data_IF_831433015615
#
_entry.id   IF_831433015615
#
_cell.length_a   1.000
_cell.length_b   1.000
_cell.length_c   1.000
_cell.angle_alpha   90.00
_cell.angle_beta   90.00
_cell.angle_gamma   90.00
#
_symmetry.space_group_name_H-M   'P 1'
#
loop_
_entity.id
_entity.type
_entity.pdbx_description
1 polymer ?
#
# COMPACT_ATOMS: atom_id res chain seq x y z
N UNK A 1 -17.79 9.04 -26.35
CA UNK A 1 -16.58 7.84 -25.75
C UNK A 1 -17.33 6.98 -24.95
N UNK A 2 -17.11 7.16 -23.33
CA UNK A 2 -17.28 7.03 -22.29
C UNK A 2 -19.14 7.11 -22.24
N UNK A 3 -20.22 6.83 -23.15
CA UNK A 3 -21.40 6.92 -23.09
C UNK A 3 -21.25 6.16 -23.76
N UNK A 4 -20.66 5.90 -24.98
CA UNK A 4 -21.07 5.02 -25.98
C UNK A 4 -20.41 3.35 -25.28
N UNK A 5 -19.52 3.72 -24.92
CA UNK A 5 -18.63 2.60 -23.70
C UNK A 5 -19.89 1.58 -22.77
N UNK A 6 -21.02 2.76 -22.71
CA UNK A 6 -21.87 2.44 -21.47
C UNK A 6 -22.93 1.44 -22.04
N UNK A 7 -23.38 2.33 -23.62
CA UNK A 7 -24.08 1.16 -24.44
C UNK A 7 -23.83 -0.01 -24.91
N UNK A 8 -22.18 0.06 -25.11
CA UNK A 8 -21.96 -1.28 -26.29
C UNK A 8 -22.29 -2.09 -24.72
N UNK A 9 -21.80 -2.07 -24.12
CA UNK A 9 -21.21 -2.79 -23.04
C UNK A 9 -22.49 -3.48 -22.18
N UNK A 10 -23.43 -2.51 -21.90
CA UNK A 10 -24.47 -2.35 -20.86
C UNK A 10 -24.08 -2.48 -19.37
N UNK A 11 -22.98 -1.51 -19.20
CA UNK A 11 -22.17 -1.22 -17.89
C UNK A 11 -22.51 0.11 -17.67
N UNK A 12 -23.18 0.28 -16.63
CA UNK A 12 -23.20 1.90 -15.93
C UNK A 12 -21.61 2.14 -15.67
N UNK A 13 -21.20 3.52 -16.26
CA UNK A 13 -20.28 4.46 -15.98
C UNK A 13 -20.03 5.21 -14.97
N UNK A 14 -19.17 4.81 -13.91
CA UNK A 14 -19.09 5.87 -12.50
C UNK A 14 -18.27 7.00 -12.53
N UNK A 15 -18.74 7.89 -13.36
CA UNK A 15 -18.01 9.58 -13.37
C UNK A 15 -17.36 9.82 -12.36
N UNK A 16 -17.78 9.67 -10.97
CA UNK A 16 -17.04 10.15 -9.85
C UNK A 16 -15.71 9.31 -9.45
N UNK A 17 -15.68 8.57 -10.01
CA UNK A 17 -14.44 7.41 -10.27
C UNK A 17 -13.39 7.90 -11.45
N UNK A 18 -13.94 8.63 -12.69
CA UNK A 18 -13.77 8.47 -13.66
C UNK A 18 -12.68 9.70 -13.26
N UNK A 19 -11.13 10.29 -13.76
CA UNK A 19 -10.31 11.25 -14.11
C UNK A 19 -10.02 11.15 -14.96
N UNK A 20 -9.68 12.06 -15.85
CA UNK A 20 -8.62 12.65 -16.72
C UNK A 20 -7.67 13.57 -17.02
N UNK A 21 -6.56 12.59 -17.35
CA UNK A 21 -5.14 13.65 -17.12
C UNK A 21 -4.23 13.01 -18.71
N UNK A 22 -4.13 13.99 -18.96
CA UNK A 22 -2.73 13.78 -20.22
C UNK A 22 -1.35 14.31 -19.63
N UNK A 23 -0.23 13.93 -20.41
CA UNK A 23 1.36 14.37 -20.33
C UNK A 23 1.34 15.04 -21.51
N UNK A 24 2.16 16.21 -21.36
CA UNK A 24 2.73 17.38 -22.16
C UNK A 24 1.24 17.80 -22.71
N UNK A 25 0.36 18.14 -22.07
CA UNK A 25 -0.81 18.69 -23.12
C UNK A 25 -1.19 20.24 -21.77
N UNK A 26 -1.44 21.25 -22.60
CA UNK A 26 -1.75 22.51 -22.13
C UNK A 26 -2.89 22.09 -20.86
N UNK A 27 -2.70 23.06 -20.40
CA UNK A 27 -4.17 22.75 -19.32
C UNK A 27 -5.31 22.73 -19.16
N UNK A 28 -5.53 24.03 -20.00
CA UNK A 28 -6.87 24.47 -20.62
C UNK A 28 -7.25 23.43 -21.71
N UNK A 29 -6.56 22.81 -22.57
CA UNK A 29 -7.17 22.40 -23.59
C UNK A 29 -7.05 20.63 -22.98
N UNK A 30 -6.62 20.11 -21.44
CA UNK A 30 -7.13 19.42 -20.97
C UNK A 30 -8.39 19.63 -20.15
N UNK A 31 -8.78 20.75 -19.97
CA UNK A 31 -9.62 21.21 -19.15
C UNK A 31 -10.77 20.52 -19.68
N UNK A 32 -10.68 21.27 -21.32
CA UNK A 32 -11.57 20.81 -22.44
C UNK A 32 -12.13 19.78 -22.56
N UNK A 33 -11.51 18.50 -22.57
CA UNK A 33 -11.19 17.03 -23.12
C UNK A 33 -11.90 16.86 -21.23
N UNK A 34 -11.51 17.20 -19.92
CA UNK A 34 -12.23 16.72 -18.91
C UNK A 34 -13.27 17.03 -18.84
N UNK A 35 -13.99 18.20 -19.30
CA UNK A 35 -15.33 18.56 -19.71
C UNK A 35 -16.33 17.60 -20.78
N UNK A 36 -15.61 17.04 -21.82
CA UNK A 36 -16.25 16.96 -23.05
C UNK A 36 -16.68 15.41 -22.63
N UNK A 37 -15.70 14.65 -21.84
CA UNK A 37 -15.89 13.62 -21.26
C UNK A 37 -16.39 13.26 -19.82
N UNK A 38 -17.19 14.51 -19.72
CA UNK A 38 -17.92 14.63 -18.32
C UNK A 38 -16.97 13.73 -17.07
N UNK A 39 -15.68 14.13 -17.04
CA UNK A 39 -14.79 12.95 -15.52
C UNK A 39 -13.92 14.69 -14.99
N UNK A 40 -13.45 14.26 -13.81
CA UNK A 40 -12.63 15.13 -13.08
C UNK A 40 -11.20 14.84 -13.37
N UNK A 41 -10.62 16.44 -13.21
CA UNK A 41 -9.30 15.98 -13.72
C UNK A 41 -8.04 15.54 -13.17
N UNK A 42 -7.53 14.67 -13.47
CA UNK A 42 -6.19 13.96 -12.77
C UNK A 42 -5.14 14.97 -12.18
N UNK A 43 -5.02 15.07 -11.22
CA UNK A 43 -3.68 15.57 -10.74
C UNK A 43 -2.47 14.75 -10.43
N UNK A 44 -1.22 15.30 -10.60
CA UNK A 44 -0.26 14.27 -10.73
C UNK A 44 0.35 14.90 -9.41
N UNK A 45 0.72 13.98 -8.63
CA UNK A 45 0.87 12.74 -8.30
C UNK A 45 -0.12 11.90 -8.02
N UNK A 46 -0.54 11.11 -8.35
CA UNK A 46 -1.78 10.50 -7.78
C UNK A 46 -1.06 8.85 -7.34
N UNK A 47 -2.85 7.99 -7.07
CA UNK A 47 -2.53 6.86 -6.89
C UNK A 47 -3.25 5.54 -7.86
N UNK A 48 -2.40 4.56 -8.60
CA UNK A 48 -3.16 3.56 -9.13
C UNK A 48 -2.51 2.36 -8.90
N UNK A 49 -3.49 1.72 -8.54
CA UNK A 49 -3.31 0.29 -7.80
C UNK A 49 -2.18 0.02 -6.74
N UNK A 50 -2.31 1.23 -5.93
CA UNK A 50 -1.08 1.16 -4.73
C UNK A 50 0.10 1.83 -5.08
N UNK A 51 0.44 1.79 -6.68
CA UNK A 51 1.57 2.84 -7.08
C UNK A 51 1.24 4.10 -6.98
N UNK A 52 2.40 5.07 -6.75
CA UNK A 52 2.39 6.58 -6.76
C UNK A 52 2.68 7.11 -8.20
N UNK A 53 1.66 6.94 -8.90
CA UNK A 53 2.11 8.10 -10.81
C UNK A 53 2.78 9.03 -10.30
N UNK A 54 3.50 9.41 -11.01
CA UNK A 54 4.20 10.98 -11.00
C UNK A 54 4.98 10.99 -10.40
N UNK A 55 5.33 10.32 -8.94
CA UNK A 55 5.91 10.67 -7.54
C UNK A 55 7.09 10.12 -8.25
N UNK A 56 8.53 10.61 -7.76
CA UNK A 56 9.77 10.51 -7.32
C UNK A 56 9.74 8.70 -6.78
N UNK A 57 10.48 7.97 -7.16
CA UNK A 57 10.48 6.78 -6.19
C UNK A 57 11.75 6.61 -5.24
N UNK A 58 12.34 7.83 -6.24
CA UNK A 58 14.04 7.67 -5.14
C UNK A 58 13.85 8.37 -3.74
N UNK A 59 13.50 9.44 -4.01
CA UNK A 59 13.04 9.92 -2.39
C UNK A 59 12.27 8.77 -1.61
N UNK A 60 12.65 9.10 -0.50
CA UNK A 60 12.11 8.45 0.96
C UNK A 60 10.70 8.54 1.23
N UNK A 61 10.50 10.20 0.70
CA UNK A 61 8.94 10.09 1.45
C UNK A 61 7.66 9.51 0.73
N UNK A 62 8.26 9.51 -0.70
CA UNK A 62 6.79 8.80 -2.04
C UNK A 62 6.81 7.30 -0.88
N UNK A 63 7.49 6.62 -0.58
CA UNK A 63 7.47 5.10 0.21
C UNK A 63 6.08 5.39 1.76
N UNK A 64 6.61 6.51 2.12
CA UNK A 64 5.38 6.83 3.32
C UNK A 64 4.23 6.16 3.45
N UNK A 65 3.24 6.21 2.04
CA UNK A 65 1.67 5.89 2.47
C UNK A 65 2.33 4.02 2.06
N UNK A 66 3.18 3.83 1.49
CA UNK A 66 3.08 2.33 0.71
C UNK A 66 3.79 1.74 2.41
N UNK A 67 4.85 2.39 3.23
CA UNK A 67 5.11 1.79 4.39
C UNK A 67 4.51 1.82 5.50
N UNK A 68 3.48 2.69 5.88
CA UNK A 68 2.10 2.92 6.77
C UNK A 68 1.27 1.54 6.37
N UNK A 69 1.13 1.22 4.82
CA UNK A 69 0.54 -0.25 4.80
C UNK A 69 1.00 -1.28 5.20
N UNK A 70 2.03 -1.49 4.81
CA UNK A 70 3.09 -2.64 5.41
C UNK A 70 2.80 -2.68 6.55
N UNK A 71 2.62 -1.18 7.20
CA UNK A 71 3.07 -1.76 8.85
C UNK A 71 1.15 -2.06 9.53
N UNK A 72 0.60 -1.53 8.93
CA UNK A 72 -1.19 -1.91 9.47
C UNK A 72 -1.29 -3.51 9.12
N UNK A 73 -0.94 -3.76 7.78
CA UNK A 73 -0.61 -5.11 7.45
C UNK A 73 -0.30 -6.36 8.52
N UNK A 74 1.03 -5.82 8.69
CA UNK A 74 1.92 -6.34 9.59
C UNK A 74 0.96 -6.55 10.90
N UNK A 75 0.03 -5.87 11.73
CA UNK A 75 -0.57 -5.30 12.97
C UNK A 75 -2.09 -6.02 12.61
N UNK A 76 -2.31 -6.49 11.76
CA UNK A 76 -3.51 -7.18 11.55
C UNK A 76 -4.00 -8.13 12.11
N UNK A 77 -5.80 -8.02 12.58
CA UNK A 77 -6.28 -8.82 13.05
C UNK A 77 -7.57 -9.43 12.59
N UNK A 78 -7.33 -11.05 12.81
CA UNK A 78 -8.67 -12.08 12.37
C UNK A 78 -8.95 -12.88 13.48
N UNK A 79 -10.32 -12.31 13.72
CA UNK A 79 -11.09 -13.87 14.48
C UNK A 79 -11.55 -14.70 13.98
N UNK A 80 -11.21 -15.20 12.68
CA UNK A 80 -12.11 -16.65 12.20
C UNK A 80 -10.20 -17.36 11.57
N UNK A 81 -9.07 -16.80 11.31
CA UNK A 81 -8.07 -17.50 10.85
C UNK A 81 -7.11 -17.70 12.40
N UNK A 82 -7.13 -19.36 12.62
CA UNK A 82 -5.55 -19.83 13.18
C UNK A 82 -4.55 -19.14 13.22
N UNK A 83 -3.80 -19.17 14.36
CA UNK A 83 -2.45 -18.41 14.43
C UNK A 83 -1.10 -18.51 13.45
N UNK A 84 -1.04 -20.14 13.23
CA UNK A 84 -0.45 -20.46 11.86
C UNK A 84 -0.65 -19.73 10.44
N UNK A 85 -2.29 -20.28 10.52
CA UNK A 85 -2.66 -19.11 9.02
C UNK A 85 -2.53 -17.96 8.84
N UNK A 86 -2.60 -16.91 9.93
CA UNK A 86 -2.51 -15.73 10.21
C UNK A 86 -0.95 -15.18 9.61
N UNK A 87 0.14 -15.69 10.66
CA UNK A 87 1.23 -15.84 10.50
C UNK A 87 1.26 -16.22 8.94
N UNK A 88 1.53 -17.05 8.72
CA UNK A 88 1.75 -17.50 6.43
C UNK A 88 1.18 -16.08 5.98
N UNK A 89 0.14 -15.85 6.56
CA UNK A 89 -0.95 -14.64 4.87
C UNK A 89 -0.53 -13.30 5.56
N UNK A 90 0.27 -13.12 6.32
CA UNK A 90 1.28 -11.71 7.01
C UNK A 90 2.38 -11.87 6.61
N UNK A 91 3.04 -12.97 6.21
CA UNK A 91 4.53 -13.48 5.50
C UNK A 91 4.19 -13.60 4.64
N UNK A 92 3.51 -13.98 3.70
CA UNK A 92 3.10 -13.96 1.94
C UNK A 92 2.55 -12.31 1.76
N UNK A 93 2.13 -11.87 2.04
CA UNK A 93 1.30 -10.54 1.68
C UNK A 93 2.45 -9.49 2.04
N UNK A 94 3.27 -9.52 3.27
CA UNK A 94 4.51 -8.70 3.40
C UNK A 94 5.37 -8.91 2.77
N UNK A 95 6.17 -10.32 2.22
CA UNK A 95 6.92 -10.55 0.69
C UNK A 95 6.72 -10.39 -0.62
N UNK A 96 4.96 -11.11 -0.61
CA UNK A 96 4.79 -10.53 -2.25
C UNK A 96 4.62 -8.98 -2.69
N UNK A 97 4.02 -8.16 -2.10
CA UNK A 97 3.67 -6.59 -1.73
C UNK A 97 4.94 -5.55 -2.40
N UNK A 98 6.16 -6.21 -1.10
CA UNK A 98 7.38 -5.26 -2.31
C UNK A 98 7.72 -5.71 -3.20
N UNK A 99 7.82 -7.11 -3.70
CA UNK A 99 8.55 -7.34 -4.82
C UNK A 99 7.83 -6.98 -5.74
N UNK A 100 6.16 -6.66 -5.91
CA UNK A 100 5.26 -5.92 -6.69
C UNK A 100 5.71 -4.33 -6.62
N UNK A 101 6.27 -3.88 -6.15
CA UNK A 101 6.78 -2.53 -5.66
C UNK A 101 8.06 -2.62 -6.45
N UNK A 102 8.93 -3.37 -6.52
CA UNK A 102 10.06 -3.11 -7.15
C UNK A 102 10.48 -3.93 -8.65
N UNK A 103 9.88 -4.44 -9.15
CA UNK A 103 8.72 -4.98 -10.00
C UNK A 103 9.08 -3.41 -11.20
N UNK A 104 8.31 -2.21 -10.13
CA UNK A 104 8.35 -0.98 -10.91
C UNK A 104 9.39 0.20 -10.83
N UNK A 105 9.34 0.29 -9.56
CA UNK A 105 10.32 1.28 -9.04
C UNK A 105 11.65 0.90 -8.58
N UNK A 106 12.93 1.26 -8.52
CA UNK A 106 14.49 1.15 -7.59
C UNK A 106 13.83 1.86 -6.35
N UNK A 107 14.20 1.02 -5.93
CA UNK A 107 13.59 1.87 -4.01
C UNK A 107 14.87 2.10 -3.51
N UNK A 108 15.15 3.00 -2.29
CA UNK A 108 15.97 3.92 -2.02
C UNK A 108 16.43 2.93 -0.52
N UNK A 109 17.30 2.57 -0.27
CA UNK A 109 18.33 1.74 0.41
C UNK A 109 17.62 1.80 1.79
N UNK A 110 17.09 3.02 2.59
CA UNK A 110 16.68 3.26 3.38
C UNK A 110 15.10 2.98 3.98
N UNK A 111 14.11 3.14 2.58
CA UNK A 111 13.00 3.00 2.64
C UNK A 111 13.29 0.84 2.83
N UNK A 112 13.94 0.17 1.57
CA UNK A 112 14.56 -1.49 1.81
C UNK A 112 15.15 -1.87 3.55
N UNK A 113 15.52 -1.25 3.99
CA UNK A 113 16.02 -1.74 5.50
C UNK A 113 14.27 -1.49 6.55
N UNK A 114 13.58 -0.40 6.25
CA UNK A 114 12.72 -0.28 6.36
C UNK A 114 11.39 -1.74 6.71
N UNK A 115 11.26 -2.05 5.40
CA UNK A 115 10.72 -2.97 4.55
C UNK A 115 11.40 -4.24 5.61
N UNK A 116 12.23 -4.54 5.11
CA UNK A 116 13.15 -5.56 6.03
C UNK A 116 12.81 -5.81 7.51
N UNK A 117 12.59 -4.79 8.08
CA UNK A 117 12.29 -4.57 9.72
C UNK A 117 10.77 -4.68 10.00
N UNK A 118 9.89 -4.30 9.08
CA UNK A 118 8.47 -4.66 9.01
C UNK A 118 8.38 -6.27 9.20
N UNK A 119 9.14 -6.39 7.70
CA UNK A 119 8.89 -8.03 7.52
C UNK A 119 9.44 -9.23 8.79
N UNK A 120 10.92 -8.70 9.26
CA UNK A 120 10.99 -9.79 10.36
C UNK A 120 9.97 -9.27 11.60
N UNK A 121 10.14 -8.40 11.81
CA UNK A 121 9.11 -7.92 13.07
C UNK A 121 7.68 -8.15 13.11
N UNK A 122 7.17 -8.13 11.86
CA UNK A 122 5.36 -8.43 12.08
C UNK A 122 5.29 -9.74 12.39
N UNK A 123 5.73 -10.66 11.74
CA UNK A 123 4.83 -11.92 12.26
C UNK A 123 5.63 -12.42 13.65
N UNK A 124 6.09 -11.67 14.28
CA UNK A 124 6.49 -12.16 15.84
C UNK A 124 6.09 -11.51 16.54
N UNK A 125 5.63 -10.01 16.47
CA UNK A 125 4.19 -9.46 16.87
C UNK A 125 3.07 -10.32 17.17
N UNK A 126 2.52 -10.96 16.32
CA UNK A 126 1.47 -11.28 16.19
C UNK A 126 1.70 -13.02 17.42
N UNK A 127 3.01 -13.64 17.14
CA UNK A 127 3.29 -14.60 17.95
C UNK A 127 3.21 -13.97 19.23
N UNK A 128 3.99 -12.98 19.70
CA UNK A 128 3.70 -12.65 20.89
C UNK A 128 2.87 -11.74 21.86
N UNK A 129 1.84 -11.75 20.90
CA UNK A 129 0.48 -11.22 21.54
C UNK A 129 -0.51 -12.56 22.03
N UNK A 130 -0.13 -13.24 21.12
CA UNK A 130 -1.34 -14.50 21.57
C UNK A 130 -0.67 -15.48 22.77
N UNK A 131 0.56 -15.28 22.70
CA UNK A 131 1.66 -15.77 23.65
C UNK A 131 1.39 -14.75 24.98
N UNK A 132 0.75 -14.03 25.16
CA UNK A 132 0.46 -12.57 26.05
C UNK A 132 2.09 -12.74 26.66
N UNK A 133 2.71 -12.44 25.77
CA UNK A 133 4.22 -11.62 26.18
C UNK A 133 4.38 -10.47 25.39
N UNK A 134 3.65 -9.62 26.58
CA UNK A 134 3.81 -8.19 26.51
C UNK A 134 5.07 -7.95 27.57
N UNK A 135 6.12 -6.60 27.10
CA UNK A 135 7.46 -7.00 27.80
C UNK A 135 7.59 -6.89 29.41
N UNK A 136 7.19 -6.85 29.99
CA UNK A 136 7.24 -6.68 30.78
C UNK A 136 7.69 -8.00 31.64
N UNK A 137 7.25 -9.13 31.22
CA UNK A 137 8.08 -10.91 31.81
C UNK A 137 9.27 -10.95 31.44
N UNK A 138 10.31 -10.32 30.42
CA UNK A 138 11.68 -9.91 30.37
C UNK A 138 12.71 -10.00 31.38
N UNK A 139 12.72 -8.62 32.08
CA UNK A 139 13.43 -8.26 33.01
C UNK A 139 13.28 -8.57 34.42
N UNK A 140 11.95 -9.79 34.85
CA UNK A 140 12.27 -10.42 35.71
C UNK A 140 12.72 -11.63 35.99
N UNK A 141 13.74 -11.53 34.97
CA UNK A 141 14.61 -13.06 34.94
C UNK A 141 15.95 -12.68 34.83
N UNK A 142 16.23 -11.56 35.08
CA UNK A 142 17.72 -11.33 35.45
C UNK A 142 18.00 -10.45 36.62
N UNK A 143 17.38 -11.16 37.49
CA UNK A 143 17.45 -10.13 39.28
C UNK A 143 17.59 -11.53 40.07
N UNK A 144 17.59 -12.65 39.13
CA UNK A 144 17.36 -13.95 40.28
C UNK A 144 18.93 -15.15 40.22
N UNK A 145 19.51 -14.53 39.23
CA UNK A 145 20.89 -15.15 39.48
C UNK A 145 22.17 -13.87 39.73
N UNK A 146 22.38 -13.82 40.71
CA UNK A 146 23.10 -12.31 41.80
C UNK A 146 23.20 -12.91 43.26
#
# INVERSE_FOLDING_TARGET
MLRCFEIVLGLKVNFCKCNFGAVGMEPSIMKSYAHLLNCKLLHFPFFYLGLPIGANPRRAETWNPILQKLKKLSLWKSKTLSMARRVCLINFALASLPLFYLSFFKMPKKVARQIKSIQRWGPKRVIRRFLGLSGTRLLNQRHKVD
#
